data_IF_504324996931
#
_entry.id   IF_504324996931
#
_cell.length_a   1.000
_cell.length_b   1.000
_cell.length_c   1.000
_cell.angle_alpha   90.00
_cell.angle_beta   90.00
_cell.angle_gamma   90.00
#
_symmetry.space_group_name_H-M   'P 1'
#
loop_
_entity.id
_entity.type
_entity.pdbx_description
1 polymer ?
#
# COMPACT_ATOMS: atom_id res chain seq x y z
N UNK A 1 6.30 -31.74 38.68
CA UNK A 1 7.22 -30.33 38.46
C UNK A 1 7.75 -29.92 37.38
N UNK A 2 6.88 -28.97 36.97
CA UNK A 2 7.97 -27.98 36.30
C UNK A 2 8.96 -27.26 36.69
N UNK A 3 10.05 -27.62 36.40
CA UNK A 3 11.36 -27.01 36.21
C UNK A 3 11.35 -25.41 35.80
N UNK A 4 11.09 -24.71 36.92
CA UNK A 4 11.40 -23.83 36.20
C UNK A 4 12.75 -23.30 35.46
N UNK A 5 12.50 -23.04 34.44
CA UNK A 5 13.54 -22.58 33.36
C UNK A 5 14.21 -21.22 33.61
N UNK A 6 14.54 -21.02 34.66
CA UNK A 6 15.66 -19.44 34.76
C UNK A 6 16.70 -19.57 33.02
N UNK A 7 15.73 -18.94 32.11
CA UNK A 7 17.06 -18.62 31.48
C UNK A 7 18.13 -17.54 31.88
N UNK A 8 19.15 -18.70 31.96
CA UNK A 8 20.61 -17.98 32.48
C UNK A 8 21.17 -18.15 30.91
N UNK A 9 21.38 -16.64 31.00
CA UNK A 9 22.68 -16.02 30.17
C UNK A 9 24.19 -16.15 30.47
N UNK A 10 24.97 -16.59 29.76
CA UNK A 10 26.60 -16.37 30.52
C UNK A 10 26.70 -14.57 30.05
N UNK A 11 25.85 -13.93 29.35
CA UNK A 11 26.10 -12.50 28.76
C UNK A 11 25.58 -11.62 29.91
N UNK A 12 26.54 -10.38 29.80
CA UNK A 12 26.33 -9.65 31.29
C UNK A 12 24.85 -9.08 30.97
N UNK A 13 24.51 -8.59 31.86
CA UNK A 13 22.81 -7.85 31.06
C UNK A 13 22.83 -6.78 30.90
N UNK A 14 22.75 -6.80 30.06
CA UNK A 14 22.41 -4.93 29.35
C UNK A 14 22.01 -3.91 30.16
N UNK A 15 22.89 -2.99 30.56
CA UNK A 15 22.86 -1.48 30.63
C UNK A 15 21.80 -0.90 30.29
N UNK A 16 21.19 0.08 31.02
CA UNK A 16 19.88 1.02 30.57
C UNK A 16 20.40 1.85 29.54
N UNK A 17 21.56 2.37 29.19
CA UNK A 17 21.87 2.93 28.04
C UNK A 17 22.00 1.95 26.96
N UNK A 18 22.49 1.11 27.08
CA UNK A 18 22.83 0.08 25.97
C UNK A 18 21.46 -0.53 25.35
N UNK A 19 20.11 -0.76 26.60
CA UNK A 19 18.93 -0.74 25.54
C UNK A 19 18.20 0.23 25.05
N UNK A 20 18.65 1.34 25.50
CA UNK A 20 18.11 2.62 25.17
C UNK A 20 18.81 2.81 23.46
N UNK A 21 20.44 2.53 24.06
CA UNK A 21 20.82 2.93 22.14
C UNK A 21 20.79 1.77 21.10
N UNK A 22 20.12 0.20 21.63
CA UNK A 22 19.67 -0.61 21.01
C UNK A 22 18.49 -0.48 20.41
N UNK A 23 17.08 0.26 20.99
CA UNK A 23 16.10 0.60 20.88
C UNK A 23 15.84 1.75 20.09
N UNK A 24 16.60 2.95 19.83
CA UNK A 24 17.08 3.67 18.49
C UNK A 24 17.21 3.43 17.76
N UNK A 25 18.44 2.41 17.18
CA UNK A 25 18.82 1.59 16.28
C UNK A 25 17.73 1.03 15.49
N UNK A 26 17.26 -0.10 16.44
CA UNK A 26 15.32 -0.87 15.74
C UNK A 26 14.94 0.54 15.23
N UNK A 27 14.41 1.43 16.36
CA UNK A 27 13.12 2.50 15.56
C UNK A 27 13.61 2.55 14.13
N UNK A 28 15.07 2.99 13.81
CA UNK A 28 15.47 3.63 12.76
C UNK A 28 15.27 2.71 11.68
N UNK A 29 15.82 1.33 11.82
CA UNK A 29 15.53 0.16 11.06
C UNK A 29 14.28 0.17 10.38
N UNK A 30 12.97 0.09 11.22
CA UNK A 30 12.08 0.05 11.09
C UNK A 30 11.37 1.03 10.43
N UNK A 31 11.74 2.21 10.51
CA UNK A 31 11.48 3.76 10.21
C UNK A 31 11.87 3.62 8.96
N UNK A 32 13.05 3.34 8.60
CA UNK A 32 13.49 3.16 7.04
C UNK A 32 12.55 2.39 5.99
N UNK A 33 12.39 0.76 6.94
CA UNK A 33 11.65 0.09 5.98
C UNK A 33 9.90 0.63 5.96
N UNK A 34 9.35 1.28 6.87
CA UNK A 34 7.79 1.31 6.75
C UNK A 34 7.48 2.58 6.98
N UNK A 35 8.37 3.56 7.56
CA UNK A 35 7.83 4.91 7.77
C UNK A 35 7.88 5.32 6.51
N UNK A 36 8.80 5.52 5.62
CA UNK A 36 8.95 6.31 4.10
C UNK A 36 7.86 5.96 3.35
N UNK A 37 7.22 4.77 3.55
CA UNK A 37 5.98 4.57 2.61
C UNK A 37 4.59 5.88 3.28
N UNK A 38 4.56 5.98 4.54
CA UNK A 38 3.68 7.01 4.92
C UNK A 38 3.84 8.76 4.32
N UNK A 39 5.19 9.01 4.64
CA UNK A 39 5.80 10.13 3.67
C UNK A 39 6.77 10.07 3.22
N UNK A 40 6.47 10.13 1.94
CA UNK A 40 7.51 9.57 1.03
C UNK A 40 8.27 11.26 0.96
N UNK A 41 9.71 11.20 1.08
CA UNK A 41 10.63 12.40 0.88
C UNK A 41 11.03 12.97 2.46
N UNK A 42 10.33 12.25 3.98
CA UNK A 42 11.33 12.53 5.31
C UNK A 42 11.83 11.51 5.72
N UNK A 43 12.96 12.39 5.35
CA UNK A 43 14.23 11.38 6.63
C UNK A 43 13.84 11.03 7.98
N UNK A 44 14.23 9.81 8.68
CA UNK A 44 14.64 9.23 9.85
C UNK A 44 14.43 10.36 10.66
N UNK A 45 15.97 11.51 10.48
CA UNK A 45 16.37 12.70 10.87
C UNK A 45 14.84 13.49 11.31
N UNK A 46 14.54 13.74 10.34
CA UNK A 46 13.54 14.96 10.20
C UNK A 46 12.17 14.35 11.15
N UNK A 47 11.84 13.31 11.19
CA UNK A 47 10.90 12.79 11.52
C UNK A 47 11.19 12.77 13.34
N UNK A 48 12.45 12.47 13.87
CA UNK A 48 12.93 12.38 14.93
C UNK A 48 13.21 13.59 15.49
N UNK A 49 13.72 14.22 14.83
CA UNK A 49 13.82 16.04 15.26
C UNK A 49 12.02 16.94 15.60
N UNK A 50 11.55 16.38 14.38
CA UNK A 50 10.12 17.18 15.11
C UNK A 50 9.41 16.08 16.18
N UNK A 51 9.45 14.79 16.28
CA UNK A 51 9.09 14.10 17.67
C UNK A 51 9.55 14.71 19.09
N UNK A 52 10.71 14.96 19.03
CA UNK A 52 11.92 15.35 19.98
C UNK A 52 10.99 17.00 20.55
N UNK A 53 11.36 17.75 19.29
CA UNK A 53 10.56 19.09 19.65
C UNK A 53 9.14 19.19 20.01
N UNK A 54 8.40 18.20 19.52
CA UNK A 54 6.67 17.80 20.18
C UNK A 54 6.64 17.63 21.09
N UNK A 55 7.46 16.97 22.05
CA UNK A 55 8.03 16.33 23.29
C UNK A 55 8.20 17.01 24.28
N UNK A 56 9.40 17.52 23.93
CA UNK A 56 10.19 19.06 24.64
C UNK A 56 8.72 20.59 24.83
N UNK A 57 7.76 20.45 23.99
CA UNK A 57 6.91 21.77 23.86
C UNK A 57 5.65 20.92 24.87
N UNK A 58 5.17 19.97 24.69
CA UNK A 58 4.24 18.87 25.15
C UNK A 58 5.06 18.02 26.33
N UNK A 59 4.98 17.64 27.62
CA UNK A 59 5.41 16.63 28.22
C UNK A 59 4.61 15.53 28.35
N UNK A 60 3.41 15.35 28.22
CA UNK A 60 2.27 14.21 28.03
C UNK A 60 2.26 13.96 26.82
N UNK A 61 2.89 14.40 25.62
CA UNK A 61 2.82 13.75 24.24
C UNK A 61 3.02 12.39 24.42
N UNK A 62 4.16 11.85 24.93
CA UNK A 62 4.35 10.45 24.86
C UNK A 62 2.43 9.23 25.28
N UNK A 63 2.28 10.09 26.27
CA UNK A 63 0.80 9.59 27.10
C UNK A 63 -0.15 9.77 26.24
N UNK A 64 -0.29 10.21 25.81
CA UNK A 64 -1.17 10.81 24.49
C UNK A 64 -0.90 9.63 23.31
N UNK A 65 -0.41 9.12 23.26
CA UNK A 65 -0.13 8.01 21.82
C UNK A 65 -0.76 6.55 23.04
N UNK A 66 -0.55 6.61 23.71
CA UNK A 66 -1.04 5.72 24.55
C UNK A 66 -2.50 5.75 25.06
N UNK A 67 -3.12 6.86 24.86
CA UNK A 67 -4.46 6.85 25.09
C UNK A 67 -5.46 6.62 23.57
N UNK A 68 -4.30 7.19 22.51
CA UNK A 68 -4.93 7.02 21.32
C UNK A 68 -4.99 5.62 20.75
N UNK A 69 -3.93 4.97 21.30
CA UNK A 69 -3.81 3.33 21.41
C UNK A 69 -4.88 2.72 22.00
N UNK A 70 -5.06 2.67 23.24
CA UNK A 70 -5.81 2.48 23.82
C UNK A 70 -7.20 2.34 23.24
N UNK A 71 -7.64 3.35 22.95
CA UNK A 71 -8.55 3.92 21.55
C UNK A 71 -9.21 3.31 20.49
N UNK A 72 -8.01 2.86 19.67
CA UNK A 72 -7.96 2.28 18.95
C UNK A 72 -8.68 0.47 18.90
N UNK A 73 -7.46 -0.07 20.30
CA UNK A 73 -8.05 -1.25 20.44
C UNK A 73 -9.88 -1.43 21.33
N UNK A 74 -10.32 -0.68 21.80
CA UNK A 74 -11.06 -0.66 22.58
C UNK A 74 -12.03 -0.65 21.32
N UNK A 75 -11.84 -0.26 20.04
CA UNK A 75 -12.65 -0.34 18.74
C UNK A 75 -12.80 -0.98 17.95
N UNK A 76 -11.85 -2.59 18.31
CA UNK A 76 -11.57 -3.43 17.40
C UNK A 76 -10.82 -2.75 16.60
N UNK A 77 -10.00 -1.92 16.26
CA UNK A 77 -9.31 -1.20 14.74
C UNK A 77 -7.82 -1.74 15.15
N UNK A 78 -6.83 -2.05 13.88
CA UNK A 78 -5.24 -1.61 14.37
C UNK A 78 -5.41 -0.44 13.53
N UNK A 79 -4.19 0.55 14.63
CA UNK A 79 -3.73 1.68 14.40
C UNK A 79 -2.41 1.20 13.09
N UNK A 80 -2.44 3.08 12.33
CA UNK A 80 -1.49 2.52 10.97
C UNK A 80 0.27 2.17 11.85
N UNK A 81 0.63 1.69 10.73
CA UNK A 81 1.77 1.38 11.64
C UNK A 81 2.82 2.33 11.85
N UNK A 82 2.66 3.26 11.32
CA UNK A 82 3.24 4.77 11.19
C UNK A 82 3.03 5.55 12.58
N UNK A 83 1.61 5.69 13.05
CA UNK A 83 1.37 5.97 14.02
C UNK A 83 1.64 5.42 15.30
N UNK A 84 2.28 3.68 15.68
CA UNK A 84 2.84 2.88 16.29
C UNK A 84 3.99 3.38 16.35
N UNK A 85 4.80 3.67 15.03
CA UNK A 85 6.09 3.54 14.92
C UNK A 85 6.40 5.24 16.25
N UNK A 86 5.42 6.62 15.70
CA UNK A 86 5.56 7.84 16.28
C UNK A 86 5.44 7.22 18.18
N UNK A 87 4.46 7.02 18.41
CA UNK A 87 4.49 6.38 19.82
C UNK A 87 5.48 5.61 20.74
N UNK A 88 6.25 5.32 19.43
CA UNK A 88 8.00 3.97 20.15
C UNK A 88 9.07 5.35 20.03
N UNK A 89 8.68 6.50 19.21
CA UNK A 89 10.08 7.39 19.15
C UNK A 89 9.86 8.69 20.44
N UNK A 90 8.06 8.48 20.61
CA UNK A 90 8.38 9.87 22.06
C UNK A 90 8.20 9.26 22.82
N UNK A 91 7.97 7.63 23.18
CA UNK A 91 8.50 6.85 24.33
C UNK A 91 10.00 6.54 24.71
N UNK A 92 10.78 6.77 23.96
CA UNK A 92 12.05 6.49 23.77
C UNK A 92 12.60 8.20 24.12
N UNK A 93 12.22 8.93 24.01
CA UNK A 93 12.48 10.55 24.40
C UNK A 93 12.40 10.42 25.84
N UNK A 94 10.97 10.30 25.97
CA UNK A 94 10.13 9.81 27.83
C UNK A 94 11.35 9.10 28.23
N UNK A 95 12.14 7.93 28.13
CA UNK A 95 13.13 7.10 28.33
C UNK A 95 14.46 7.49 28.38
N UNK A 96 15.04 8.72 27.59
CA UNK A 96 15.95 9.19 27.91
C UNK A 96 15.88 10.13 28.44
N UNK A 97 14.83 11.10 28.82
CA UNK A 97 14.82 12.57 29.44
C UNK A 97 14.74 11.88 30.97
N UNK A 98 14.08 10.57 31.43
CA UNK A 98 13.43 9.61 32.70
C UNK A 98 15.03 9.71 32.98
N UNK A 99 15.75 8.98 32.41
CA UNK A 99 17.69 8.47 32.12
C UNK A 99 18.29 9.62 32.95
N UNK A 100 18.14 10.54 32.02
CA UNK A 100 19.17 11.43 31.93
C UNK A 100 19.38 12.45 33.70
N UNK A 101 17.46 12.20 34.37
CA UNK A 101 17.04 12.82 35.43
C UNK A 101 17.61 12.13 36.31
N UNK A 102 17.81 10.43 36.29
CA UNK A 102 18.17 10.02 36.97
C UNK A 102 17.02 8.67 37.30
N UNK A 103 15.65 9.19 37.09
CA UNK A 103 14.39 8.50 37.19
C UNK A 103 14.66 6.87 36.70
N UNK A 104 15.40 5.93 37.22
CA UNK A 104 15.40 4.79 36.12
C UNK A 104 14.25 4.05 36.48
N UNK A 105 13.38 4.22 37.34
CA UNK A 105 11.95 3.60 37.25
C UNK A 105 11.28 3.72 36.24
N UNK A 106 11.31 5.49 35.65
CA UNK A 106 10.16 6.28 34.91
C UNK A 106 10.98 5.44 33.57
N UNK A 107 12.46 5.74 33.06
CA UNK A 107 13.09 5.20 32.31
C UNK A 107 13.32 3.84 31.35
N UNK A 108 13.44 3.26 32.42
CA UNK A 108 12.65 1.52 32.28
C UNK A 108 10.77 1.28 31.93
N UNK A 109 10.19 1.84 32.93
CA UNK A 109 8.72 2.08 32.43
C UNK A 109 8.41 2.14 30.49
N UNK A 110 8.75 3.38 30.19
CA UNK A 110 8.83 4.05 29.49
C UNK A 110 9.75 3.44 27.94
N UNK A 111 11.11 2.63 28.21
CA UNK A 111 11.57 1.80 27.58
C UNK A 111 10.90 0.64 27.33
N UNK A 112 10.11 0.35 28.18
CA UNK A 112 9.50 -1.35 27.82
C UNK A 112 8.34 -1.06 26.80
N UNK A 113 7.69 -0.14 27.28
CA UNK A 113 6.49 0.39 26.14
C UNK A 113 6.65 0.87 24.60
N UNK A 114 8.13 1.49 24.87
CA UNK A 114 8.53 1.46 23.46
C UNK A 114 8.99 0.48 23.05
N UNK A 115 9.63 -0.66 23.45
CA UNK A 115 10.05 -2.05 22.90
C UNK A 115 8.56 -2.56 22.71
N UNK A 116 7.62 -2.40 24.01
CA UNK A 116 6.46 -3.33 23.18
C UNK A 116 5.70 -2.56 21.50
N UNK A 117 5.66 -1.72 21.37
CA UNK A 117 5.43 -0.70 20.66
C UNK A 117 6.35 -0.91 19.40
N UNK A 118 7.34 -1.00 19.12
CA UNK A 118 7.97 -1.65 18.20
C UNK A 118 7.91 -2.40 18.23
N UNK A 119 7.71 -3.77 18.67
CA UNK A 119 7.30 -5.03 18.27
C UNK A 119 6.27 -4.96 17.87
N UNK A 120 5.15 -4.09 18.27
CA UNK A 120 3.82 -4.05 17.21
C UNK A 120 4.20 -3.71 15.69
N UNK A 121 5.02 -2.69 15.21
CA UNK A 121 5.62 -2.10 14.40
C UNK A 121 6.19 -3.07 13.53
N UNK A 122 6.54 -4.42 13.42
CA UNK A 122 6.46 -5.79 13.16
C UNK A 122 5.65 -6.64 12.75
N UNK A 123 4.53 -6.63 13.68
CA UNK A 123 3.70 -7.43 13.46
C UNK A 123 2.61 -7.48 12.22
N UNK A 124 1.71 -6.36 11.52
CA UNK A 124 0.84 -6.57 10.87
C UNK A 124 1.49 -5.35 9.81
N UNK A 125 0.37 -5.95 8.72
CA UNK A 125 0.81 -5.09 7.43
C UNK A 125 -0.40 -3.89 7.46
N UNK A 126 0.14 -2.73 6.71
CA UNK A 126 -0.85 -1.75 7.17
C UNK A 126 -1.35 -1.48 5.78
N UNK A 127 -2.56 -0.65 5.94
CA UNK A 127 -3.39 -0.30 4.38
C UNK A 127 -2.67 0.32 3.66
N UNK A 128 -1.78 1.30 3.49
CA UNK A 128 -0.62 1.58 2.96
C UNK A 128 0.56 1.46 2.22
N UNK A 129 0.61 0.06 3.00
CA UNK A 129 1.73 -1.02 2.50
C UNK A 129 1.35 -1.71 1.59
N UNK A 130 -0.06 -2.57 1.50
CA UNK A 130 -0.77 -3.40 0.72
C UNK A 130 -0.77 -2.29 -0.37
N UNK A 131 -1.66 -1.42 -0.22
CA UNK A 131 -1.85 -0.25 -1.55
C UNK A 131 -0.74 -0.20 -2.28
N UNK A 132 0.03 0.00 -1.41
CA UNK A 132 1.70 0.48 -2.29
C UNK A 132 2.24 -1.02 -2.69
N UNK A 133 2.20 -2.31 -2.28
CA UNK A 133 2.53 -3.42 -2.66
C UNK A 133 1.21 -3.71 -3.91
N UNK A 134 -0.04 -3.96 -4.01
CA UNK A 134 -0.96 -3.57 -4.74
C UNK A 134 -0.91 -2.93 -6.11
N UNK A 135 -0.48 -1.56 -5.81
CA UNK A 135 -0.08 -0.30 -7.12
C UNK A 135 1.35 -0.77 -7.39
N UNK A 136 2.22 -1.17 -6.76
CA UNK A 136 3.77 -1.68 -7.67
C UNK A 136 3.34 -2.91 -8.76
N UNK A 137 2.48 -4.34 -8.24
CA UNK A 137 1.92 -5.11 -8.38
C UNK A 137 1.40 -4.52 -10.05
N UNK A 138 0.10 -3.80 -10.02
CA UNK A 138 -0.73 -3.51 -10.96
C UNK A 138 0.51 -2.51 -12.15
N UNK A 139 1.05 -1.84 -11.52
CA UNK A 139 2.24 -0.80 -12.12
C UNK A 139 2.73 -2.36 -13.39
N UNK A 140 3.88 -2.85 -12.60
CA UNK A 140 4.09 -4.31 -13.64
C UNK A 140 3.80 -4.60 -14.54
N UNK A 141 1.97 -5.13 -14.26
CA UNK A 141 1.21 -5.70 -15.10
C UNK A 141 0.55 -4.78 -16.45
N UNK A 142 0.63 -3.54 -16.06
CA UNK A 142 -0.53 -2.24 -16.64
C UNK A 142 0.25 -1.57 -17.59
N UNK A 143 2.32 -1.56 -17.17
CA UNK A 143 2.67 -0.72 -18.20
C UNK A 143 3.13 -1.28 -19.35
N UNK A 144 3.18 -2.39 -19.46
CA UNK A 144 3.90 -3.44 -20.46
C UNK A 144 2.13 -3.45 -21.42
N UNK A 145 1.40 -4.02 -20.67
CA UNK A 145 0.22 -3.65 -21.38
C UNK A 145 -0.29 -2.60 -22.47
N UNK A 146 -0.08 -1.42 -21.59
CA UNK A 146 0.14 -0.36 -22.22
C UNK A 146 0.74 0.00 -23.43
N UNK A 147 2.40 -0.27 -22.86
CA UNK A 147 3.31 -0.24 -24.48
C UNK A 147 2.74 -0.91 -25.98
N UNK A 148 2.18 -2.24 -25.25
CA UNK A 148 2.14 -2.92 -26.51
C UNK A 148 0.53 -2.83 -26.75
N UNK A 149 -0.23 -1.75 -26.62
CA UNK A 149 -1.55 -1.12 -26.82
C UNK A 149 -1.27 0.19 -27.35
N UNK A 150 -0.36 1.05 -27.06
CA UNK A 150 0.69 2.07 -27.57
C UNK A 150 1.02 1.69 -29.21
N UNK A 151 1.69 0.47 -29.04
CA UNK A 151 2.65 -0.19 -30.09
C UNK A 151 1.50 -0.31 -31.27
N UNK A 152 0.49 -1.50 -31.26
CA UNK A 152 -0.60 -1.89 -31.78
C UNK A 152 -1.03 -0.49 -32.27
N UNK A 153 -1.64 0.68 -31.73
CA UNK A 153 -2.14 1.58 -32.04
C UNK A 153 -1.05 2.28 -33.09
N UNK A 154 -0.17 2.76 -32.39
CA UNK A 154 0.56 3.39 -33.17
C UNK A 154 0.89 2.86 -35.32
N UNK A 155 1.15 1.42 -35.32
CA UNK A 155 1.54 0.62 -36.51
C UNK A 155 -0.17 0.83 -37.24
N UNK A 156 -1.42 1.30 -36.60
CA UNK A 156 -2.21 1.82 -37.28
C UNK A 156 -2.10 2.91 -37.79
N UNK A 157 -2.56 2.82 -39.65
CA UNK A 157 -2.56 4.59 -40.10
C UNK A 157 -3.68 5.39 -39.55
N UNK A 158 -3.61 6.55 -39.83
CA UNK A 158 -4.22 7.74 -39.10
C UNK A 158 -5.87 7.14 -40.12
N UNK A 159 -7.01 7.98 -39.81
CA UNK A 159 -8.17 8.09 -40.32
C UNK A 159 -8.13 6.36 -40.26
N UNK A 160 -7.79 5.09 -40.03
CA UNK A 160 -7.77 3.88 -41.20
C UNK A 160 -9.42 2.86 -39.92
N UNK A 161 -9.93 3.83 -39.39
CA UNK A 161 -11.19 3.32 -38.79
C UNK A 161 -11.69 3.95 -38.83
N UNK A 162 -13.76 3.52 -38.86
CA UNK A 162 -14.69 4.33 -38.96
C UNK A 162 -15.20 4.50 -37.44
N UNK A 163 -14.98 3.79 -36.48
CA UNK A 163 -15.31 3.54 -34.89
C UNK A 163 -14.60 3.67 -33.99
N UNK A 164 -14.58 3.75 -32.95
CA UNK A 164 -13.62 3.49 -31.51
C UNK A 164 -13.90 1.91 -31.34
N UNK A 165 -15.41 1.01 -31.89
CA UNK A 165 -15.38 -0.35 -31.68
C UNK A 165 -14.37 -1.24 -32.55
N UNK A 166 -14.44 -0.74 -33.77
CA UNK A 166 -13.24 -1.56 -34.81
C UNK A 166 -12.13 -1.67 -34.27
N UNK A 167 -11.13 -0.20 -33.81
CA UNK A 167 -10.05 -0.47 -32.77
C UNK A 167 -10.24 -1.41 -31.45
N UNK A 168 -11.16 -1.43 -30.60
CA UNK A 168 -11.24 -2.54 -29.95
C UNK A 168 -11.64 -4.22 -30.23
N UNK A 169 -12.22 -3.95 -31.51
CA UNK A 169 -12.15 -5.53 -32.09
C UNK A 169 -10.97 -5.93 -32.53
N UNK A 170 -9.90 -4.98 -32.36
CA UNK A 170 -8.79 -5.69 -33.16
C UNK A 170 -7.64 -5.31 -31.91
N UNK A 171 -7.83 -5.00 -30.94
CA UNK A 171 -6.49 -4.46 -29.42
C UNK A 171 -7.43 -5.63 -28.46
N UNK A 172 -8.74 -5.34 -28.13
CA UNK A 172 -8.96 -6.18 -27.02
C UNK A 172 -8.97 -7.69 -27.08
N UNK A 173 -8.72 -8.78 -28.26
CA UNK A 173 -8.29 -10.06 -28.27
C UNK A 173 -6.87 -9.97 -27.76
N UNK A 174 -6.10 -9.12 -28.32
CA UNK A 174 -4.68 -9.06 -28.26
C UNK A 174 -4.12 -9.15 -26.60
N UNK A 175 -4.99 -7.69 -26.20
CA UNK A 175 -5.04 -7.51 -24.29
C UNK A 175 -5.48 -8.90 -23.36
N UNK A 176 -6.03 -9.38 -23.92
CA UNK A 176 -6.79 -10.62 -23.48
C UNK A 176 -5.92 -12.47 -23.27
N UNK A 177 -4.85 -12.05 -24.66
CA UNK A 177 -4.02 -12.96 -24.46
C UNK A 177 -2.47 -12.34 -23.93
N UNK A 178 -2.31 -11.08 -23.37
CA UNK A 178 -1.00 -10.62 -23.19
C UNK A 178 -0.87 -10.96 -21.90
N UNK A 179 0.25 -11.89 -22.01
CA UNK A 179 0.80 -12.31 -20.22
C UNK A 179 1.88 -11.68 -19.98
N UNK A 180 1.78 -10.92 -18.73
CA UNK A 180 3.13 -10.03 -18.55
C UNK A 180 4.61 -10.77 -17.83
N UNK A 181 5.90 -10.38 -18.49
CA UNK A 181 6.53 -10.84 -18.31
C UNK A 181 7.09 -11.22 -16.99
N UNK A 182 7.46 -12.22 -16.04
CA UNK A 182 8.03 -13.02 -14.95
C UNK A 182 6.47 -13.22 -14.13
N UNK A 183 5.11 -13.37 -14.61
CA UNK A 183 4.02 -13.67 -13.80
C UNK A 183 4.14 -15.54 -14.11
N UNK A 184 4.17 -16.38 -12.99
CA UNK A 184 3.68 -17.67 -12.90
C UNK A 184 2.14 -17.98 -13.02
N UNK A 185 1.52 -18.40 -13.47
CA UNK A 185 0.22 -19.03 -13.68
C UNK A 185 -1.13 -18.52 -12.66
N UNK A 186 -1.49 -17.20 -12.73
CA UNK A 186 -2.22 -17.02 -12.64
C UNK A 186 -3.44 -17.31 -14.03
N UNK A 187 -4.76 -17.76 -13.68
CA UNK A 187 -5.73 -18.34 -14.39
C UNK A 187 -5.69 -17.02 -16.13
N UNK A 188 -6.10 -17.13 -17.24
CA UNK A 188 -5.52 -16.21 -18.39
C UNK A 188 -5.97 -14.56 -18.13
N UNK A 189 -7.03 -14.79 -17.09
CA UNK A 189 -7.77 -13.19 -17.00
C UNK A 189 -8.09 -12.84 -15.65
N UNK A 190 -7.70 -13.41 -14.85
CA UNK A 190 -7.99 -13.36 -13.24
C UNK A 190 -7.06 -11.96 -12.62
N UNK A 191 -6.11 -11.63 -13.43
CA UNK A 191 -5.27 -10.41 -13.53
C UNK A 191 -6.64 -9.07 -13.85
N UNK A 192 -6.88 -9.40 -15.28
CA UNK A 192 -8.23 -8.34 -15.25
C UNK A 192 -9.22 -8.28 -14.92
N UNK A 193 -9.55 -9.13 -13.90
CA UNK A 193 -10.98 -8.68 -12.92
C UNK A 193 -10.37 -7.54 -11.93
N UNK A 194 -8.82 -7.38 -11.98
CA UNK A 194 -8.11 -6.54 -10.89
C UNK A 194 -8.03 -5.33 -11.24
N UNK A 195 -7.91 -5.16 -12.07
CA UNK A 195 -7.40 -3.68 -13.56
C UNK A 195 -8.80 -2.70 -13.08
N UNK A 196 -10.05 -3.26 -12.77
CA UNK A 196 -11.29 -2.31 -12.32
C UNK A 196 -11.65 -2.12 -11.02
N UNK A 197 -11.09 -2.68 -9.98
CA UNK A 197 -11.60 -2.72 -8.82
C UNK A 197 -10.94 -1.45 -7.71
N UNK A 198 -11.57 -0.76 -7.32
CA UNK A 198 -10.80 -0.10 -6.64
C UNK A 198 -9.83 -0.08 -5.37
N UNK A 199 -8.66 0.19 -5.12
CA UNK A 199 -7.86 -0.02 -4.17
C UNK A 199 -8.90 -0.77 -2.63
N UNK A 200 -9.91 0.11 -2.08
CA UNK A 200 -10.49 -0.29 -1.08
C UNK A 200 -11.51 -1.16 -1.55
N UNK A 201 -11.62 -1.80 -2.30
CA UNK A 201 -12.27 -2.96 -2.88
C UNK A 201 -11.59 -4.49 -2.58
N UNK A 202 -10.09 -4.70 -3.08
CA UNK A 202 -9.35 -5.54 -2.84
C UNK A 202 -8.73 -5.77 -1.25
N UNK A 203 -8.98 -4.66 -0.46
CA UNK A 203 -8.80 -4.53 1.04
C UNK A 203 -9.39 -5.20 1.91
N UNK A 204 -10.85 -5.20 1.24
CA UNK A 204 -12.22 -5.61 1.56
C UNK A 204 -12.49 -7.52 1.72
N UNK A 205 -11.89 -8.16 0.80
CA UNK A 205 -11.83 -9.68 0.09
C UNK A 205 -10.49 -9.84 0.68
N UNK A 206 -9.91 -9.49 1.38
CA UNK A 206 -8.13 -10.23 1.86
C UNK A 206 -8.57 -10.56 3.35
N UNK A 207 -9.77 -10.05 4.09
CA UNK A 207 -9.81 -10.33 5.26
C UNK A 207 -11.43 -10.93 5.55
N UNK A 208 -11.74 -11.18 4.46
CA UNK A 208 -13.53 -11.84 4.58
C UNK A 208 -13.19 -13.01 3.20
N UNK A 209 -12.66 -13.85 3.63
CA UNK A 209 -12.91 -15.27 2.71
C UNK A 209 -14.20 -15.79 2.92
N UNK A 210 -15.16 -16.04 3.30
CA UNK A 210 -16.23 -16.77 3.37
C UNK A 210 -16.93 -16.61 1.64
N UNK A 211 -17.13 -18.15 1.14
CA UNK A 211 -17.47 -18.37 0.82
C UNK A 211 -18.42 -17.80 -0.72
N UNK A 212 -17.68 -18.13 -1.71
CA UNK A 212 -18.82 -18.24 -3.27
C UNK A 212 -19.60 -17.80 -3.74
N UNK A 213 -19.19 -16.94 -4.69
CA UNK A 213 -20.82 -16.44 -5.59
C UNK A 213 -21.35 -15.16 -5.11
N UNK A 214 -20.81 -14.61 -4.56
CA UNK A 214 -21.51 -13.21 -4.59
C UNK A 214 -21.01 -11.93 -5.16
N UNK A 215 -22.27 -11.13 -6.47
CA UNK A 215 -22.47 -10.23 -7.47
C UNK A 215 -21.47 -8.86 -6.54
N UNK A 216 -21.18 -7.95 -6.76
CA UNK A 216 -20.19 -7.54 -6.80
C UNK A 216 -21.13 -5.92 -6.52
N UNK A 217 -21.36 -5.90 -4.58
CA UNK A 217 -21.99 -4.54 -4.39
C UNK A 217 -22.16 -3.35 -5.33
N UNK A 218 -21.67 -3.03 -6.31
CA UNK A 218 -21.34 -1.82 -7.11
C UNK A 218 -21.73 -2.62 -8.40
N UNK A 219 -22.36 -2.99 -8.58
CA UNK A 219 -22.80 -2.71 -10.16
C UNK A 219 -21.86 -3.02 -11.58
N UNK A 220 -20.48 -3.30 -11.25
CA UNK A 220 -19.40 -3.17 -12.32
C UNK A 220 -18.96 -4.70 -12.99
N UNK A 221 -18.80 -4.26 -13.75
CA UNK A 221 -18.67 -5.73 -14.96
C UNK A 221 -17.82 -6.92 -14.78
N UNK A 222 -18.18 -8.04 -14.19
CA UNK A 222 -17.01 -9.17 -14.08
C UNK A 222 -16.81 -9.47 -15.78
N UNK A 223 -17.24 -8.44 -16.69
CA UNK A 223 -16.64 -9.39 -17.82
C UNK A 223 -15.71 -8.70 -18.59
N UNK A 224 -14.07 -9.27 -18.66
CA UNK A 224 -12.89 -9.00 -18.76
C UNK A 224 -12.71 -8.25 -20.09
N UNK A 225 -13.52 -8.28 -21.22
CA UNK A 225 -13.57 -7.55 -22.01
C UNK A 225 -14.01 -6.04 -22.37
N UNK A 226 -15.00 -6.14 -21.53
CA UNK A 226 -15.58 -4.56 -20.73
C UNK A 226 -14.70 -3.74 -19.98
N UNK A 227 -13.80 -4.85 -19.35
CA UNK A 227 -12.78 -3.70 -18.12
C UNK A 227 -11.31 -3.73 -18.74
N UNK A 228 -11.85 -3.96 -19.84
CA UNK A 228 -9.67 -3.59 -20.79
C UNK A 228 -10.69 -2.23 -21.75
N UNK A 229 -11.99 -2.14 -21.96
CA UNK A 229 -12.52 -1.24 -23.00
C UNK A 229 -12.62 0.13 -22.31
N UNK A 230 -12.70 -0.36 -20.67
CA UNK A 230 -13.27 0.92 -19.37
C UNK A 230 -11.75 1.29 -19.22
N UNK A 231 -10.90 0.22 -18.93
CA UNK A 231 -9.17 0.51 -18.89
C UNK A 231 -8.58 1.26 -19.68
N UNK A 232 -9.04 1.24 -21.30
CA UNK A 232 -8.22 1.84 -22.11
C UNK A 232 -8.48 3.63 -22.04
N UNK A 233 -10.17 3.47 -21.93
CA UNK A 233 -10.72 5.02 -22.14
C UNK A 233 -10.13 5.40 -21.16
N UNK A 234 -9.79 5.37 -20.23
CA UNK A 234 -9.23 5.68 -18.84
C UNK A 234 -8.06 6.44 -19.15
N UNK A 235 -6.99 5.73 -19.75
CA UNK A 235 -5.36 6.26 -20.04
C UNK A 235 -5.76 7.64 -21.20
N UNK A 236 -5.49 8.72 -21.01
CA UNK A 236 -5.35 9.56 -21.93
C UNK A 236 -4.26 9.62 -22.90
N UNK A 237 -2.81 8.71 -22.77
CA UNK A 237 -2.49 8.38 -24.02
C UNK A 237 -2.73 7.63 -24.97
N UNK A 238 -3.37 6.52 -24.61
CA UNK A 238 -4.21 5.29 -25.54
C UNK A 238 -5.13 6.35 -25.96
N UNK A 239 -6.58 6.96 -25.07
CA UNK A 239 -7.29 7.80 -25.70
C UNK A 239 -7.06 8.76 -26.75
N UNK A 240 -5.41 9.42 -26.67
CA UNK A 240 -4.64 10.39 -27.90
C UNK A 240 -4.72 9.53 -29.09
N UNK A 241 -4.63 8.49 -28.88
CA UNK A 241 -3.88 7.36 -30.71
C UNK A 241 -5.36 7.14 -30.91
N UNK A 242 -6.49 6.56 -29.99
CA UNK A 242 -7.61 6.83 -30.30
C UNK A 242 -8.19 7.92 -31.02
N UNK A 243 -8.22 8.88 -31.22
CA UNK A 243 -8.41 10.05 -31.72
C UNK A 243 -7.79 10.01 -32.97
N UNK A 244 -6.59 9.73 -33.35
CA UNK A 244 -5.69 9.83 -34.31
C UNK A 244 -5.88 8.27 -35.23
N UNK A 245 -6.54 7.54 -35.11
CA UNK A 245 -6.81 6.07 -35.88
C UNK A 245 -8.78 6.16 -36.18
N UNK A 246 -9.36 7.24 -35.29
CA UNK A 246 -10.68 7.21 -35.94
C UNK A 246 -11.18 8.04 -36.60
N UNK A 247 -11.78 8.28 -37.98
CA UNK A 247 -11.86 8.96 -38.80
C UNK A 247 -12.83 10.38 -38.58
N UNK A 248 -13.42 9.81 -37.51
CA UNK A 248 -15.04 10.65 -36.82
C UNK A 248 -15.11 10.95 -35.32
N UNK A 249 -15.68 11.63 -34.81
CA UNK A 249 -16.24 11.72 -33.32
C UNK A 249 -15.75 9.73 -32.55
N UNK A 250 -15.40 10.20 -31.49
CA UNK A 250 -15.53 8.65 -30.69
C UNK A 250 -16.46 8.17 -30.59
N UNK A 251 -17.76 7.76 -31.13
CA UNK A 251 -18.97 7.44 -30.91
C UNK A 251 -18.54 5.48 -31.18
N UNK A 252 -19.24 5.27 -30.22
CA UNK A 252 -19.42 3.45 -30.01
C UNK A 252 -20.22 2.88 -31.39
N UNK A 253 -21.04 3.48 -31.81
CA UNK A 253 -21.86 3.27 -32.50
C UNK A 253 -21.56 3.38 -34.18
N UNK A 254 -21.35 2.40 -34.75
CA UNK A 254 -21.43 2.42 -36.43
C UNK A 254 -22.72 3.12 -36.95
N UNK A 255 -22.03 3.83 -37.91
CA UNK A 255 -23.25 4.65 -38.22
C UNK A 255 -23.70 3.63 -39.25
N UNK A 256 -25.40 3.81 -38.92
CA UNK A 256 -25.86 2.81 -39.97
C UNK A 256 -25.56 2.99 -41.32
N UNK A 257 -25.55 2.27 -42.69
CA UNK A 257 -25.41 2.73 -43.80
C UNK A 257 -26.59 3.14 -44.25
N UNK A 258 -26.83 4.36 -44.77
CA UNK A 258 -28.27 4.67 -45.27
C UNK A 258 -27.97 4.03 -46.58
N UNK A 259 -28.42 3.03 -46.53
CA UNK A 259 -29.30 2.00 -48.02
C UNK A 259 -30.18 3.08 -48.87
N UNK A 260 -29.15 3.81 -49.75
CA UNK A 260 -29.75 4.44 -51.06
C UNK A 260 -30.19 3.52 -51.89
#
# INVERSE_FOLDING_TARGET
>A
MFGTGAFRTDLPTPTLLECLERAKAEIEVVFSVRGVIFNPGVTFADEWDWIRSEGEERPDYASEFDDWLELFRAKGTLPEVYFILRASMSLWFEAESAYLSGDRDRAWTALVRCNFFLGMCCSHESHRERSSRAGRNSAKRTLPLREMVLEMLSAMPDNSRATKQEIWDEIVPAMSSFVPPGDVQEGPLDWVRKLGRHPKEQYRESFHRRGKGEKSRHGRSADPAKLLRTWTNNNEEIRQQFFRVVAGPLTTRRKRSSNA
#
